data_IF_865973319820
#
_entry.id   IF_865973319820
#
_cell.length_a   1.000
_cell.length_b   1.000
_cell.length_c   1.000
_cell.angle_alpha   90.00
_cell.angle_beta   90.00
_cell.angle_gamma   90.00
#
_symmetry.space_group_name_H-M   'P 1'
#
loop_
_entity.id
_entity.type
_entity.pdbx_description
1 polymer ?
#
# COMPACT_ATOMS: atom_id res chain seq x y z
N UNK A 1 0.86 1.61 -14.96
CA UNK A 1 -0.22 1.06 -13.79
C UNK A 1 0.60 1.81 -12.92
N UNK A 2 0.13 2.88 -11.86
CA UNK A 2 0.56 3.23 -10.90
C UNK A 2 0.46 2.84 -9.50
N UNK A 3 1.39 2.93 -8.72
CA UNK A 3 1.21 1.87 -7.12
C UNK A 3 2.40 2.31 -6.77
N UNK A 4 1.97 2.03 -5.17
CA UNK A 4 2.44 3.13 -4.05
C UNK A 4 2.94 1.77 -2.97
N UNK A 5 3.86 1.73 -2.13
CA UNK A 5 4.44 1.33 -1.50
C UNK A 5 4.57 1.50 0.04
N UNK A 6 4.10 0.92 1.09
CA UNK A 6 4.73 1.26 2.45
C UNK A 6 5.05 0.47 3.02
N UNK A 7 6.10 0.31 3.51
CA UNK A 7 7.29 -0.82 4.59
C UNK A 7 7.21 -0.50 5.78
N UNK A 8 7.36 -1.55 6.71
CA UNK A 8 7.17 -1.29 7.88
C UNK A 8 8.29 -0.18 8.67
N UNK A 9 8.70 0.43 9.67
CA UNK A 9 10.05 0.86 10.27
C UNK A 9 10.69 0.10 10.57
N UNK A 10 12.27 0.37 10.15
CA UNK A 10 13.40 -0.67 9.74
C UNK A 10 12.89 -1.89 9.00
N UNK A 11 12.47 -1.73 7.95
CA UNK A 11 12.42 -2.95 6.98
C UNK A 11 13.72 -3.50 6.56
N UNK A 12 13.79 -4.76 6.58
CA UNK A 12 15.01 -5.52 5.71
C UNK A 12 14.44 -6.40 4.78
N UNK A 13 15.34 -5.95 3.57
CA UNK A 13 15.00 -6.28 2.86
C UNK A 13 15.48 -8.12 2.82
N UNK A 14 15.96 -8.71 3.35
CA UNK A 14 16.70 -10.34 3.82
C UNK A 14 15.19 -11.31 4.47
N UNK A 15 14.68 -10.45 5.47
CA UNK A 15 13.21 -11.00 6.12
C UNK A 15 12.00 -10.88 5.17
N UNK A 16 11.07 -12.25 5.10
CA UNK A 16 9.73 -12.08 4.75
C UNK A 16 8.65 -11.47 5.33
N UNK A 17 7.77 -10.39 4.88
CA UNK A 17 6.69 -10.20 5.57
C UNK A 17 5.23 -9.97 5.19
N UNK A 18 4.54 -10.21 5.96
CA UNK A 18 3.02 -10.49 5.33
C UNK A 18 2.63 -9.14 4.78
N UNK A 19 2.04 -9.49 3.58
CA UNK A 19 1.28 -8.29 2.78
C UNK A 19 0.21 -7.79 2.38
N UNK A 20 -0.26 -7.06 2.45
CA UNK A 20 -1.70 -6.32 1.77
C UNK A 20 -1.55 -5.61 0.75
N UNK A 21 -2.50 -6.19 -0.08
CA UNK A 21 -2.60 -5.08 -1.31
C UNK A 21 -4.26 -4.49 -1.27
N UNK A 22 -4.09 -3.11 -1.47
CA UNK A 22 -5.56 -2.05 -1.52
C UNK A 22 -5.41 -1.54 -2.48
N UNK A 23 -7.04 -2.09 -3.00
CA UNK A 23 -7.44 -1.39 -4.31
C UNK A 23 -8.48 -0.53 -4.12
N UNK A 24 -7.80 0.74 -4.60
CA UNK A 24 -8.67 1.83 -4.30
C UNK A 24 -10.52 1.23 -5.11
N UNK A 25 -11.65 2.19 -4.42
CA UNK A 25 -13.22 1.78 -4.62
C UNK A 25 -13.38 2.37 -6.10
N UNK A 26 -14.92 2.45 -6.11
CA UNK A 26 -15.44 3.00 -7.50
C UNK A 26 -15.06 3.27 -8.78
N UNK A 27 -15.41 3.78 -9.53
CA UNK A 27 -15.14 3.83 -11.07
C UNK A 27 -13.98 4.69 -11.25
N UNK A 28 -13.91 6.03 -10.74
CA UNK A 28 -13.57 7.43 -10.72
C UNK A 28 -12.77 8.28 -9.42
N UNK A 29 -12.20 6.50 -8.34
CA UNK A 29 -11.20 6.92 -7.61
C UNK A 29 -9.84 6.76 -8.14
N UNK A 30 -9.17 7.26 -7.27
CA UNK A 30 -7.42 7.32 -7.38
C UNK A 30 -6.46 7.65 -5.92
N UNK A 31 -5.83 6.81 -5.94
CA UNK A 31 -4.57 6.95 -4.67
C UNK A 31 -3.44 7.95 -5.54
N UNK A 32 -3.12 8.68 -4.32
CA UNK A 32 -2.12 9.41 -4.69
C UNK A 32 -0.93 9.65 -3.80
N UNK A 33 0.08 10.03 -4.17
CA UNK A 33 1.25 10.59 -3.54
C UNK A 33 0.69 11.43 -1.79
N UNK A 34 -0.53 10.76 -0.98
CA UNK A 34 -0.05 11.63 0.21
C UNK A 34 -0.39 10.67 1.18
N UNK A 35 -0.74 11.09 2.23
CA UNK A 35 -0.30 10.47 3.45
C UNK A 35 -2.02 9.94 4.08
N UNK A 36 -1.74 8.67 4.17
CA UNK A 36 -3.04 7.02 4.42
C UNK A 36 -2.72 6.93 5.68
N UNK A 37 -3.08 7.00 6.77
CA UNK A 37 -3.39 6.39 7.67
C UNK A 37 -3.27 5.17 8.17
N UNK A 38 -4.18 4.64 6.95
CA UNK A 38 -4.42 3.06 7.29
C UNK A 38 -3.22 2.85 6.58
N UNK A 39 -2.88 2.16 5.73
CA UNK A 39 -1.77 2.38 4.84
C UNK A 39 -0.45 2.45 5.88
N UNK A 40 -0.69 3.65 6.76
CA UNK A 40 1.03 3.69 7.95
C UNK A 40 0.27 3.16 8.92
N UNK A 41 -1.06 3.00 9.49
CA UNK A 41 -1.16 2.34 10.25
C UNK A 41 -1.13 0.38 10.19
N UNK A 42 -1.58 0.09 9.02
CA UNK A 42 -0.92 -1.04 8.47
C UNK A 42 0.66 -1.88 8.75
N UNK A 43 1.20 -0.66 8.15
CA UNK A 43 2.79 -0.72 7.59
C UNK A 43 3.26 -0.57 9.14
N UNK A 44 2.86 0.20 10.40
CA UNK A 44 3.56 0.28 11.65
C UNK A 44 3.25 -1.08 12.17
N UNK A 45 2.01 -1.75 11.71
CA UNK A 45 1.79 -3.50 12.49
C UNK A 45 2.68 -4.08 12.17
N UNK A 46 3.56 -4.02 10.80
CA UNK A 46 4.60 -5.12 10.17
C UNK A 46 4.47 -5.62 9.45
N UNK A 47 3.42 -4.95 8.12
CA UNK A 47 2.81 -5.45 7.33
C UNK A 47 3.39 -4.63 5.85
N UNK A 48 3.51 -5.74 4.71
CA UNK A 48 4.05 -4.72 3.74
C UNK A 48 2.60 -4.52 3.27
N UNK A 49 2.46 -2.97 2.47
CA UNK A 49 1.40 -2.33 2.08
C UNK A 49 1.76 -2.19 0.50
N UNK A 50 0.94 -2.37 -0.14
CA UNK A 50 0.93 -2.39 -1.68
C UNK A 50 -0.60 -1.46 -1.85
N UNK A 51 -0.34 -0.65 -2.39
CA UNK A 51 -1.92 -0.20 -2.67
C UNK A 51 -1.83 1.06 -4.40
N UNK A 52 -2.92 0.50 -5.14
CA UNK A 52 -2.59 0.55 -6.37
C UNK A 52 -3.77 1.00 -7.64
N UNK A 53 -2.96 1.83 -8.48
CA UNK A 53 -4.69 2.42 -8.97
C UNK A 53 -4.76 1.17 -10.60
N UNK A 54 -5.33 0.06 -10.05
CA UNK A 54 -5.74 -0.43 -11.41
C UNK A 54 -6.64 0.21 -12.50
N UNK A 55 -6.22 0.42 -13.57
CA UNK A 55 -7.37 0.70 -15.36
C UNK A 55 -8.31 -0.33 -14.98
N UNK A 56 -9.43 0.32 -15.16
CA UNK A 56 -11.04 -0.83 -15.63
C UNK A 56 -10.40 -0.66 -17.11
N UNK A 57 -10.66 -2.01 -17.73
CA UNK A 57 -10.81 -2.39 -18.80
C UNK A 57 -11.62 -3.89 -19.42
#
# INVERSE_FOLDING_TARGET
MQGFLVTPPRFNRKKKYPAILEIHGGPQTQYGFTFYHEMLFLASRGYVVFYTNPRGG
#
